data_IF_078806226307
#
_entry.id   IF_078806226307
#
_cell.length_a   1.000
_cell.length_b   1.000
_cell.length_c   1.000
_cell.angle_alpha   90.00
_cell.angle_beta   90.00
_cell.angle_gamma   90.00
#
_symmetry.space_group_name_H-M   'P 1'
#
loop_
_entity.id
_entity.type
_entity.pdbx_description
1 polymer ?
#
# COMPACT_ATOMS: atom_id res chain seq x y z
N UNK A 1 -22.89 -4.48 -10.48
CA UNK A 1 -22.97 -4.78 -9.38
C UNK A 1 -21.79 -4.42 -8.18
N UNK A 2 -21.51 -4.77 -7.59
CA UNK A 2 -20.73 -4.12 -6.36
C UNK A 2 -19.09 -4.07 -6.43
N UNK A 3 -18.79 -3.40 -6.31
CA UNK A 3 -17.23 -3.78 -6.66
C UNK A 3 -16.47 -3.79 -5.12
N UNK A 4 -15.26 -4.48 -4.89
CA UNK A 4 -14.47 -5.39 -4.29
C UNK A 4 -13.41 -4.15 -4.07
N UNK A 5 -12.83 -3.20 -3.54
CA UNK A 5 -11.75 -2.50 -2.59
C UNK A 5 -11.20 -3.06 -1.39
N UNK A 6 -10.11 -3.92 -2.08
CA UNK A 6 -8.89 -4.64 -0.97
C UNK A 6 -7.80 -3.99 -0.39
N UNK A 7 -7.97 -3.29 0.94
CA UNK A 7 -6.62 -2.65 0.91
C UNK A 7 -6.11 -3.84 1.62
N UNK A 8 -4.67 -3.36 1.19
CA UNK A 8 -3.31 -4.03 1.37
C UNK A 8 -1.71 -3.68 1.86
N UNK A 9 -0.84 -3.89 1.44
CA UNK A 9 0.29 -3.17 2.47
C UNK A 9 1.49 -3.14 0.96
N UNK A 10 2.34 -2.33 1.08
CA UNK A 10 3.96 -2.65 0.50
C UNK A 10 4.64 -3.90 1.32
N UNK A 11 4.46 -4.07 2.33
CA UNK A 11 4.78 -5.36 3.10
C UNK A 11 4.73 -6.22 1.94
N UNK A 12 4.50 -6.68 1.45
CA UNK A 12 4.07 -7.89 -0.27
C UNK A 12 5.45 -8.08 -0.46
N UNK A 13 5.75 -6.95 -0.91
CA UNK A 13 6.94 -6.66 -1.51
C UNK A 13 8.86 -7.33 -0.39
N UNK A 14 9.81 -7.71 -0.94
CA UNK A 14 11.10 -8.16 -0.03
C UNK A 14 11.68 -6.95 0.57
N UNK A 15 11.59 -5.64 -0.24
CA UNK A 15 11.91 -4.12 0.61
C UNK A 15 13.41 -3.84 0.46
N UNK A 16 14.14 -4.69 -0.71
CA UNK A 16 15.49 -4.65 -0.85
C UNK A 16 15.90 -3.46 -2.31
N UNK A 17 15.19 -3.38 -2.61
CA UNK A 17 15.17 -2.42 -4.36
C UNK A 17 14.59 -0.88 -3.79
N UNK A 18 13.49 -0.91 -3.61
CA UNK A 18 12.19 -0.07 -3.41
C UNK A 18 11.66 0.27 -4.91
N UNK A 19 10.50 1.40 -5.27
CA UNK A 19 10.39 1.34 -6.43
C UNK A 19 9.85 0.47 -7.06
N UNK A 20 8.94 -0.79 -6.13
CA UNK A 20 8.22 -1.59 -6.76
C UNK A 20 6.89 -1.35 -7.75
N UNK A 21 7.21 -2.26 -8.73
CA UNK A 21 5.65 -1.85 -9.55
C UNK A 21 4.67 -2.58 -9.21
N UNK A 22 3.29 -2.58 -9.67
CA UNK A 22 2.34 -3.46 -9.71
C UNK A 22 2.27 -5.12 -9.74
N UNK A 23 3.55 -5.00 -11.11
CA UNK A 23 3.52 -6.73 -11.58
C UNK A 23 4.87 -7.19 -10.81
N UNK A 24 5.54 -6.46 -10.04
CA UNK A 24 6.57 -6.94 -9.51
C UNK A 24 7.09 -7.98 -9.08
N UNK A 25 7.54 -9.22 -8.22
CA UNK A 25 7.50 -10.23 -7.62
C UNK A 25 7.23 -9.99 -5.80
N UNK A 26 6.49 -10.89 -5.60
CA UNK A 26 6.09 -10.65 -4.19
C UNK A 26 6.58 -11.63 -3.49
N UNK A 27 7.82 -11.26 -2.46
CA UNK A 27 8.28 -11.58 -1.21
C UNK A 27 7.56 -11.28 0.49
N UNK A 28 6.93 -11.75 1.16
CA UNK A 28 6.54 -10.73 2.00
C UNK A 28 7.65 -11.45 3.33
N UNK A 29 8.15 -10.57 4.31
CA UNK A 29 9.18 -10.75 5.00
C UNK A 29 8.61 -10.81 6.22
N UNK A 30 6.94 -11.18 6.54
CA UNK A 30 6.75 -11.25 7.68
C UNK A 30 5.16 -12.24 8.14
N UNK A 31 4.83 -12.33 9.00
CA UNK A 31 3.37 -13.27 9.06
C UNK A 31 2.51 -12.08 9.06
N UNK A 32 2.61 -11.12 8.85
CA UNK A 32 1.31 -9.68 8.71
C UNK A 32 1.56 -9.62 6.97
N UNK A 33 2.31 -9.33 6.04
CA UNK A 33 2.55 -9.54 5.13
C UNK A 33 1.90 -10.44 4.33
N UNK A 34 2.71 -11.86 5.05
CA UNK A 34 1.82 -13.03 4.43
C UNK A 34 0.30 -12.97 4.29
N UNK A 35 -0.43 -12.56 5.59
CA UNK A 35 -1.64 -12.89 5.56
C UNK A 35 -2.25 -11.62 4.82
N UNK A 36 -1.87 -10.42 4.26
CA UNK A 36 -2.24 -9.62 3.24
C UNK A 36 -2.13 -9.93 2.00
N UNK A 37 -1.19 -10.86 1.34
CA UNK A 37 -0.98 -11.36 0.29
C UNK A 37 -1.87 -12.56 0.30
N UNK A 38 -2.46 -12.83 0.98
CA UNK A 38 -3.46 -14.62 1.25
C UNK A 38 -4.65 -13.77 0.71
N UNK A 39 -5.26 -12.70 1.44
CA UNK A 39 -6.50 -11.92 1.17
C UNK A 39 -6.37 -10.90 -0.68
N UNK A 40 -5.14 -10.60 -0.98
CA UNK A 40 -4.53 -10.67 -2.37
C UNK A 40 -5.23 -11.55 -3.33
N UNK A 41 -5.26 -12.85 -2.94
CA UNK A 41 -5.76 -13.97 -3.46
C UNK A 41 -6.78 -14.30 -3.67
N UNK A 42 -7.20 -14.21 -2.49
CA UNK A 42 -8.91 -14.47 -2.35
C UNK A 42 -9.96 -13.26 -3.13
N UNK A 43 -8.96 -12.13 -2.94
CA UNK A 43 -9.59 -11.13 -3.10
C UNK A 43 -9.80 -10.66 -5.06
N UNK A 44 -8.70 -11.76 -5.97
CA UNK A 44 -8.58 -11.44 -7.57
C UNK A 44 -9.82 -12.83 -7.98
N UNK A 45 -10.37 -13.31 -7.04
CA UNK A 45 -11.51 -14.02 -7.12
C UNK A 45 -12.48 -13.69 -8.07
N UNK A 46 -12.61 -11.87 -7.25
CA UNK A 46 -13.50 -11.50 -7.56
C UNK A 46 -13.71 -10.52 -8.79
N UNK A 47 -14.50 -11.12 -10.11
CA UNK A 47 -14.37 -9.83 -11.07
C UNK A 47 -14.55 -8.48 -10.92
N UNK A 48 -13.42 -7.84 -11.26
CA UNK A 48 -13.32 -6.69 -11.07
C UNK A 48 -12.92 -5.92 -9.58
N UNK A 49 -11.98 -6.43 -8.98
CA UNK A 49 -11.92 -6.24 -7.55
C UNK A 49 -10.49 -5.26 -7.65
N UNK A 50 -10.51 -4.73 -6.92
CA UNK A 50 -9.36 -3.53 -7.34
C UNK A 50 -8.40 -3.76 -5.80
N UNK A 51 -7.27 -3.90 -5.75
CA UNK A 51 -6.28 -4.10 -4.52
C UNK A 51 -5.44 -3.33 -4.13
N UNK A 52 -5.27 -2.36 -3.35
CA UNK A 52 -5.16 -1.12 -3.07
C UNK A 52 -3.84 -1.40 -1.84
N UNK A 53 -2.79 -1.75 -2.67
CA UNK A 53 -1.15 -1.87 -1.71
C UNK A 53 -0.90 0.03 -1.15
N UNK A 54 -0.56 -0.37 -0.15
CA UNK A 54 -0.43 1.17 0.39
C UNK A 54 0.39 1.08 1.65
N UNK A 55 1.34 2.16 2.05
CA UNK A 55 1.46 2.34 2.88
C UNK A 55 1.16 3.77 3.43
N UNK A 56 1.02 3.99 5.37
CA UNK A 56 0.22 4.96 6.06
C UNK A 56 0.68 4.88 7.61
N UNK A 57 0.51 5.92 7.97
CA UNK A 57 1.07 5.89 9.54
C UNK A 57 0.77 7.01 10.27
N UNK A 58 0.99 7.15 11.41
CA UNK A 58 0.49 8.30 12.41
C UNK A 58 1.17 9.59 11.90
N UNK A 59 0.32 10.51 12.23
CA UNK A 59 0.87 12.13 11.32
C UNK A 59 0.05 12.61 13.38
N UNK A 60 0.84 13.26 13.98
CA UNK A 60 1.86 13.67 13.80
C UNK A 60 3.14 11.96 14.24
N UNK A 61 4.14 11.76 14.34
CA UNK A 61 5.05 10.90 13.88
C UNK A 61 5.19 10.53 15.75
N UNK A 62 5.35 9.22 16.25
CA UNK A 62 4.90 8.51 17.28
C UNK A 62 6.05 8.49 18.30
N UNK A 63 7.42 8.99 17.91
CA UNK A 63 8.79 8.64 18.11
C UNK A 63 9.59 9.81 17.83
N UNK A 64 10.48 10.26 19.21
CA UNK A 64 11.11 11.51 18.98
C UNK A 64 12.42 11.73 18.01
N UNK A 65 12.65 10.28 17.17
CA UNK A 65 13.59 10.09 16.51
C UNK A 65 13.07 9.15 15.09
N UNK A 66 13.75 9.68 13.92
CA UNK A 66 13.54 7.99 12.96
C UNK A 66 14.74 7.82 12.19
N UNK A 67 14.77 6.98 11.27
CA UNK A 67 15.72 6.19 10.84
C UNK A 67 15.80 7.36 9.09
N UNK A 68 17.00 7.55 9.08
CA UNK A 68 17.19 8.12 8.07
C UNK A 68 17.96 7.37 6.95
N UNK A 69 18.00 6.24 7.02
CA UNK A 69 18.52 5.33 5.60
C UNK A 69 17.76 4.32 5.69
N UNK A 70 16.44 4.38 5.88
CA UNK A 70 15.26 3.51 5.59
C UNK A 70 14.28 4.62 5.08
N UNK A 71 13.80 3.94 3.80
CA UNK A 71 13.13 4.30 2.50
C UNK A 71 11.80 4.18 2.44
N UNK A 72 10.23 5.28 2.49
CA UNK A 72 9.26 4.66 2.45
C UNK A 72 8.58 5.61 1.44
N UNK A 73 7.48 5.25 1.44
CA UNK A 73 6.48 6.29 0.05
C UNK A 73 5.50 6.60 1.17
N UNK A 74 5.12 6.79 2.30
CA UNK A 74 3.80 6.31 3.77
C UNK A 74 3.50 7.65 3.35
N UNK A 75 2.15 7.69 3.60
CA UNK A 75 1.50 9.26 3.52
C UNK A 75 0.63 8.90 4.99
N UNK A 76 -0.04 9.99 5.65
CA UNK A 76 -0.36 9.99 6.30
C UNK A 76 -1.95 9.15 6.30
N UNK A 77 -2.99 8.84 7.26
CA UNK A 77 -4.37 7.92 7.42
C UNK A 77 -5.07 8.63 6.58
N UNK A 78 -4.89 9.79 7.01
CA UNK A 78 -6.03 11.17 6.13
C UNK A 78 -5.97 11.34 4.79
N UNK A 79 -4.58 11.43 4.32
CA UNK A 79 -4.20 11.21 2.74
C UNK A 79 -4.23 9.92 1.77
N UNK A 80 -4.11 8.42 2.80
CA UNK A 80 -4.21 7.27 2.24
C UNK A 80 -5.74 7.02 1.99
N UNK A 81 -6.66 7.73 2.92
CA UNK A 81 -8.05 7.93 2.59
C UNK A 81 -8.97 8.58 1.98
N UNK A 82 -7.95 9.66 1.26
CA UNK A 82 -8.26 10.30 0.44
C UNK A 82 -8.03 9.93 -1.33
N UNK A 83 -6.86 9.18 -0.94
CA UNK A 83 -6.00 8.36 -2.26
C UNK A 83 -7.56 7.58 -2.84
N UNK A 84 -7.88 6.46 -0.93
CA UNK A 84 -8.69 5.77 -1.53
C UNK A 84 -10.13 5.65 -1.82
N UNK A 85 -10.58 7.19 -1.60
CA UNK A 85 -11.65 7.47 -1.41
C UNK A 85 -11.39 8.12 -3.61
N UNK A 86 -11.21 8.67 -3.50
CA UNK A 86 -10.76 9.26 -5.41
C UNK A 86 -10.31 8.06 -5.80
N UNK A 87 -9.86 6.82 -5.51
CA UNK A 87 -9.45 5.63 -5.97
C UNK A 87 -11.22 4.51 -6.50
N UNK A 88 -12.26 4.51 -5.25
CA UNK A 88 -13.61 4.44 -5.32
C UNK A 88 -14.33 5.21 -6.84
N UNK A 89 -14.16 6.41 -6.38
CA UNK A 89 -14.79 7.27 -7.61
C UNK A 89 -13.92 7.44 -9.02
N UNK A 90 -13.01 7.07 -9.01
CA UNK A 90 -12.60 7.11 -10.80
C UNK A 90 -12.43 5.61 -11.00
N UNK A 91 -12.96 4.49 -9.94
CA UNK A 91 -12.68 3.42 -10.58
C UNK A 91 -13.32 3.21 -11.54
N UNK A 92 -13.51 3.56 -12.29
CA UNK A 92 -14.62 2.72 -13.96
C UNK A 92 -13.12 2.28 -14.77
N UNK A 93 -13.42 0.94 -14.98
CA UNK A 93 -12.40 0.20 -15.55
C UNK A 93 -10.86 -0.63 -14.88
N UNK A 94 -10.69 0.42 -13.72
CA UNK A 94 -9.74 0.13 -12.63
C UNK A 94 -9.96 -1.57 -12.12
N UNK A 95 -8.88 -2.38 -12.64
CA UNK A 95 -9.08 -3.67 -11.60
C UNK A 95 -7.66 -4.57 -11.12
N UNK A 96 -7.83 -4.89 -10.43
CA UNK A 96 -6.30 -5.47 -10.06
C UNK A 96 -5.56 -4.64 -8.80
N UNK A 97 -3.89 -5.00 -9.01
CA UNK A 97 -2.90 -4.33 -7.56
C UNK A 97 -2.85 -3.22 -8.39
N UNK A 98 -2.80 -1.57 -7.43
CA UNK A 98 -2.53 -0.20 -7.39
C UNK A 98 -2.07 -0.12 -6.24
N UNK A 99 -0.66 0.93 -6.77
CA UNK A 99 0.03 1.44 -5.28
C UNK A 99 -0.23 2.42 -5.08
N UNK A 100 -0.59 2.93 -3.61
CA UNK A 100 -0.84 4.07 -3.41
C UNK A 100 -0.02 4.60 -2.61
N UNK A 101 0.25 5.51 -2.40
CA UNK A 101 1.79 6.54 -1.78
C UNK A 101 2.14 7.34 -1.98
N UNK A 102 2.77 7.93 -1.53
CA UNK A 102 3.46 9.74 -1.51
C UNK A 102 4.83 9.70 -2.18
N UNK A 103 5.32 10.62 -1.97
CA UNK A 103 6.92 10.42 -3.14
C UNK A 103 7.98 9.94 -1.85
N UNK A 104 8.80 9.16 -2.80
CA UNK A 104 10.22 8.43 -2.02
C UNK A 104 10.92 9.48 -1.11
N UNK A 105 10.85 9.39 -0.09
CA UNK A 105 11.47 9.60 1.18
C UNK A 105 12.00 8.72 2.42
N UNK A 106 13.18 9.75 3.06
CA UNK A 106 13.70 8.84 4.60
C UNK A 106 12.44 8.80 5.18
N UNK A 107 12.05 8.14 6.20
CA UNK A 107 10.99 7.66 7.54
C UNK A 107 11.13 9.04 8.39
N UNK A 108 12.64 9.25 8.82
CA UNK A 108 13.11 11.09 9.10
C UNK A 108 12.50 12.09 8.19
N UNK A 109 12.41 12.37 6.87
CA UNK A 109 11.34 12.87 6.08
C UNK A 109 9.81 13.06 6.09
N UNK A 110 9.77 11.49 6.59
CA UNK A 110 8.27 11.32 6.76
C UNK A 110 7.87 11.51 8.30
N UNK A 111 8.82 11.87 9.06
CA UNK A 111 8.52 11.74 10.86
C UNK A 111 8.35 13.38 10.93
#
# INVERSE_FOLDING_TARGET
>A
GLKLLYVSTDYVFEGDAGMYREGDALLPQNKYAWSKLGGECAARLCPGAVIARLSFGPSPFPHPRAFFDQWTSRVSAAEAASQLARLVECSGGIEGPIHLGGPRRTVEEYA
#
